data_IF_866164172387
#
_entry.id   IF_866164172387
#
_cell.length_a   1.000
_cell.length_b   1.000
_cell.length_c   1.000
_cell.angle_alpha   90.00
_cell.angle_beta   90.00
_cell.angle_gamma   90.00
#
_symmetry.space_group_name_H-M   'P 1'
#
loop_
_entity.id
_entity.type
_entity.pdbx_description
1 polymer ?
#
# COMPACT_ATOMS: atom_id res chain seq x y z
N UNK A 1 23.26 -55.12 -45.16
CA UNK A 1 23.77 -54.31 -43.65
C UNK A 1 23.97 -53.06 -43.78
N UNK A 2 23.29 -52.17 -42.82
CA UNK A 2 23.19 -50.78 -42.55
C UNK A 2 23.58 -49.89 -43.62
N UNK A 3 23.10 -48.24 -43.50
CA UNK A 3 23.03 -47.79 -42.47
C UNK A 3 22.14 -46.58 -43.37
N UNK A 4 20.93 -46.22 -42.54
CA UNK A 4 21.22 -45.50 -41.48
C UNK A 4 20.95 -43.37 -42.17
N UNK A 5 19.80 -42.97 -42.06
CA UNK A 5 19.51 -41.53 -42.05
C UNK A 5 17.97 -41.08 -41.82
N UNK A 6 17.59 -41.81 -40.65
CA UNK A 6 16.36 -40.57 -40.10
C UNK A 6 16.33 -39.16 -40.50
N UNK A 7 15.73 -38.30 -41.01
CA UNK A 7 15.86 -36.60 -41.10
C UNK A 7 14.42 -36.32 -39.88
N UNK A 8 14.64 -36.08 -38.60
CA UNK A 8 13.67 -35.66 -37.91
C UNK A 8 13.29 -33.89 -38.34
N UNK A 9 12.18 -34.22 -38.36
CA UNK A 9 11.29 -32.96 -38.30
C UNK A 9 10.73 -32.34 -37.33
N UNK A 10 11.85 -30.77 -37.38
CA UNK A 10 11.74 -30.04 -35.72
C UNK A 10 10.26 -29.25 -36.00
N UNK A 11 9.28 -29.60 -35.01
CA UNK A 11 7.59 -29.06 -34.97
C UNK A 11 8.54 -27.87 -34.50
N UNK A 12 8.11 -26.83 -34.40
CA UNK A 12 8.11 -25.32 -34.04
C UNK A 12 7.27 -25.41 -33.24
N UNK A 13 6.70 -25.99 -32.11
CA UNK A 13 5.56 -25.58 -30.77
C UNK A 13 5.61 -24.06 -30.55
N UNK A 14 4.73 -23.13 -31.34
CA UNK A 14 4.99 -21.87 -31.00
C UNK A 14 4.24 -21.96 -29.28
N UNK A 15 5.10 -21.57 -27.99
CA UNK A 15 4.43 -21.36 -26.82
C UNK A 15 3.75 -20.13 -27.21
N UNK A 16 2.55 -20.04 -26.82
CA UNK A 16 1.67 -18.83 -26.60
C UNK A 16 1.75 -18.85 -25.18
N UNK A 17 2.39 -18.06 -24.75
CA UNK A 17 2.59 -17.92 -23.24
C UNK A 17 1.32 -16.93 -22.76
N UNK A 18 0.43 -17.57 -22.10
CA UNK A 18 -0.76 -16.91 -21.76
C UNK A 18 -0.50 -15.64 -20.46
N UNK A 19 -1.54 -14.64 -21.15
CA UNK A 19 -0.77 -13.20 -20.55
C UNK A 19 -1.15 -13.46 -19.08
N UNK A 20 -0.21 -13.22 -18.23
CA UNK A 20 0.17 -12.85 -16.74
C UNK A 20 -1.23 -12.92 -15.97
N UNK A 21 -1.28 -13.65 -15.13
CA UNK A 21 -1.99 -13.50 -13.95
C UNK A 21 -2.48 -12.01 -13.82
N UNK A 22 -4.03 -11.35 -13.67
CA UNK A 22 -3.80 -10.30 -12.85
C UNK A 22 -3.80 -11.18 -11.01
N UNK A 23 -2.37 -10.63 -10.28
CA UNK A 23 -2.20 -10.90 -9.01
C UNK A 23 -3.61 -10.15 -8.53
N UNK A 24 -4.32 -10.36 -7.97
CA UNK A 24 -5.34 -9.92 -7.33
C UNK A 24 -4.29 -9.26 -5.86
N UNK A 25 -4.47 -7.64 -6.00
CA UNK A 25 -4.07 -6.84 -5.27
C UNK A 25 -4.02 -7.59 -4.03
N UNK A 26 -3.99 -8.40 -3.22
CA UNK A 26 -3.60 -8.63 -1.48
C UNK A 26 -3.47 -7.58 -0.92
N UNK A 27 -4.04 -7.08 -0.17
CA UNK A 27 -4.49 -6.07 0.58
C UNK A 27 -3.11 -6.71 1.69
N UNK A 28 -2.51 -5.41 1.94
CA UNK A 28 -1.06 -5.24 2.72
C UNK A 28 -1.69 -5.79 4.09
N UNK A 29 -1.39 -6.63 5.29
CA UNK A 29 -2.12 -6.69 6.17
C UNK A 29 -2.35 -4.97 7.10
N UNK A 30 -2.21 -3.90 6.47
CA UNK A 30 -2.65 -2.41 7.16
C UNK A 30 -3.67 -2.11 6.26
N UNK A 31 -4.01 -2.41 5.07
CA UNK A 31 -5.14 -1.91 4.12
C UNK A 31 -6.20 -3.16 5.35
N UNK A 32 -6.20 -4.37 5.28
CA UNK A 32 -6.84 -5.49 5.65
C UNK A 32 -7.52 -4.75 6.92
N UNK A 33 -6.29 -4.65 8.17
CA UNK A 33 -6.50 -3.84 8.87
C UNK A 33 -7.63 -3.06 9.25
N UNK A 34 -7.49 -1.57 8.67
CA UNK A 34 -8.08 -0.26 8.34
C UNK A 34 -9.34 -0.45 7.29
N UNK A 35 -9.44 -1.65 6.86
CA UNK A 35 -10.85 -1.79 5.85
C UNK A 35 -11.96 -2.67 6.98
N UNK A 36 -11.29 -3.51 8.06
CA UNK A 36 -11.92 -3.72 8.66
C UNK A 36 -12.54 -2.35 10.14
N UNK A 37 -11.84 -1.23 10.02
CA UNK A 37 -12.13 -0.21 11.10
C UNK A 37 -12.72 1.16 10.08
N UNK A 38 -13.26 0.61 8.93
CA UNK A 38 -13.59 1.59 8.55
C UNK A 38 -15.20 2.61 8.95
N UNK A 39 -15.68 3.92 8.74
CA UNK A 39 -16.38 4.16 9.82
C UNK A 39 -16.16 4.49 11.25
N UNK A 40 -14.99 4.00 11.83
CA UNK A 40 -14.56 4.15 13.11
C UNK A 40 -13.89 5.63 13.29
N UNK A 41 -14.61 6.38 14.68
CA UNK A 41 -13.55 7.38 15.03
C UNK A 41 -12.58 7.70 16.46
N UNK A 42 -12.67 8.70 16.21
CA UNK A 42 -11.07 8.79 16.91
C UNK A 42 -10.59 7.87 18.40
N UNK A 43 -9.34 7.24 17.76
CA UNK A 43 -9.70 6.42 19.19
C UNK A 43 -9.18 7.07 20.42
N UNK A 44 -9.83 6.76 21.62
CA UNK A 44 -9.10 7.35 23.05
C UNK A 44 -7.66 7.03 22.89
N UNK A 45 -7.27 8.73 23.63
CA UNK A 45 -5.10 9.20 23.77
C UNK A 45 -4.89 9.64 22.69
N UNK A 46 -5.73 9.67 21.09
CA UNK A 46 -4.77 10.38 20.34
C UNK A 46 -5.22 12.18 20.13
N UNK A 47 -4.33 12.74 19.95
CA UNK A 47 -5.41 14.51 19.76
C UNK A 47 -6.17 15.04 18.42
N UNK A 48 -6.66 15.70 18.46
CA UNK A 48 -7.80 16.08 17.44
C UNK A 48 -7.24 15.78 15.97
N UNK A 49 -6.23 16.13 15.40
CA UNK A 49 -5.66 15.73 14.37
C UNK A 49 -5.09 14.14 14.36
N UNK A 50 -6.08 13.55 14.43
CA UNK A 50 -5.78 11.94 14.97
C UNK A 50 -5.28 10.76 13.67
N UNK A 51 -4.75 11.23 12.55
CA UNK A 51 -4.70 10.19 11.57
C UNK A 51 -3.26 9.82 11.72
N UNK A 52 -1.93 10.29 12.30
CA UNK A 52 -0.95 10.18 12.55
C UNK A 52 -1.13 9.37 13.70
N UNK A 53 -1.55 9.36 14.65
CA UNK A 53 -1.57 8.59 15.92
C UNK A 53 -2.47 7.18 15.75
N UNK A 54 -3.65 7.34 14.67
CA UNK A 54 -4.40 6.29 14.06
C UNK A 54 -3.72 5.30 13.22
N UNK A 55 -2.38 5.93 12.67
CA UNK A 55 -1.13 5.13 12.10
C UNK A 55 -0.57 4.88 12.76
N UNK A 56 -0.12 5.02 13.56
CA UNK A 56 1.06 4.39 14.33
C UNK A 56 0.19 2.79 15.55
N UNK A 57 -1.00 3.44 15.87
CA UNK A 57 -2.06 2.21 16.33
C UNK A 57 -2.20 0.84 15.46
N UNK A 58 -2.41 1.36 13.83
CA UNK A 58 -2.57 0.46 12.66
C UNK A 58 -1.00 -0.27 12.43
N UNK A 59 -0.46 0.34 12.12
CA UNK A 59 1.17 -0.37 12.26
C UNK A 59 1.71 -1.39 13.51
N UNK A 60 1.18 -0.74 14.88
CA UNK A 60 1.63 -1.97 15.89
C UNK A 60 0.47 -2.92 15.74
N UNK A 61 -0.76 -2.78 15.48
CA UNK A 61 -1.40 -3.96 15.39
C UNK A 61 -0.90 -5.03 14.30
N UNK A 62 -0.35 -4.07 13.49
CA UNK A 62 0.08 -5.02 11.82
C UNK A 62 1.28 -5.61 12.42
N UNK A 63 2.08 -5.46 13.75
CA UNK A 63 3.52 -5.91 13.63
C UNK A 63 4.55 -5.25 13.22
N UNK A 64 4.42 -3.83 12.62
CA UNK A 64 5.41 -2.96 12.42
C UNK A 64 5.32 -2.11 13.26
N UNK A 65 6.69 -1.07 13.12
CA UNK A 65 7.29 -0.37 14.29
C UNK A 65 6.28 1.08 13.93
N UNK A 66 6.21 1.51 15.45
CA UNK A 66 4.82 2.63 15.49
C UNK A 66 6.36 4.07 15.04
N UNK A 67 5.96 5.49 14.51
CA UNK A 67 6.36 6.40 14.17
C UNK A 67 6.72 7.35 15.54
N UNK A 68 5.21 7.15 16.39
CA UNK A 68 5.50 8.02 17.77
C UNK A 68 5.02 9.29 17.60
N UNK A 69 5.19 9.97 16.84
CA UNK A 69 5.40 11.70 17.01
C UNK A 69 3.76 12.32 16.99
N UNK A 70 2.85 11.70 16.29
CA UNK A 70 1.34 12.14 16.54
C UNK A 70 1.28 13.66 15.14
N UNK A 71 2.54 13.13 14.33
CA UNK A 71 2.43 14.26 13.41
C UNK A 71 2.50 13.78 12.00
N UNK A 72 1.79 14.02 11.00
CA UNK A 72 1.73 13.43 9.51
C UNK A 72 2.89 13.41 8.96
N UNK A 73 3.77 15.04 9.02
CA UNK A 73 4.44 15.01 8.34
C UNK A 73 5.81 14.30 8.94
N UNK A 74 6.16 14.03 9.78
CA UNK A 74 7.09 12.98 10.47
C UNK A 74 7.59 11.69 10.02
N UNK A 75 6.38 11.15 9.38
CA UNK A 75 6.27 9.99 8.67
C UNK A 75 7.34 9.83 7.53
N UNK A 76 7.42 11.07 6.78
CA UNK A 76 8.44 11.14 5.95
C UNK A 76 9.39 11.58 5.65
N UNK A 77 9.94 10.15 7.29
CA UNK A 77 11.13 9.90 7.56
C UNK A 77 11.32 8.20 8.43
N UNK A 78 10.10 8.03 8.25
CA UNK A 78 9.75 6.32 8.80
C UNK A 78 10.08 5.92 7.59
N UNK A 79 10.69 4.58 7.93
CA UNK A 79 10.58 2.94 7.54
C UNK A 79 11.59 3.28 5.81
N UNK A 80 11.18 2.45 4.78
CA UNK A 80 12.19 2.81 3.43
C UNK A 80 11.95 3.24 2.61
N UNK A 81 12.18 4.14 1.57
CA UNK A 81 11.78 4.88 0.35
C UNK A 81 10.84 4.19 -0.47
N UNK A 82 9.98 4.15 -0.81
CA UNK A 82 9.53 3.41 -2.19
C UNK A 82 8.97 3.75 -3.20
N UNK A 83 8.07 3.74 -4.34
CA UNK A 83 7.51 3.82 -5.48
C UNK A 83 6.95 4.69 -5.24
N UNK A 84 6.01 5.57 -6.15
CA UNK A 84 5.38 6.76 -5.93
C UNK A 84 3.75 5.55 -6.14
N UNK A 85 2.60 5.90 -5.19
CA UNK A 85 1.74 5.09 -5.17
C UNK A 85 1.67 3.73 -5.23
N UNK A 86 2.33 3.09 -4.65
CA UNK A 86 2.46 1.55 -4.39
C UNK A 86 1.49 1.09 -3.45
N UNK A 87 0.58 0.21 -4.09
CA UNK A 87 -0.21 -0.29 -3.05
C UNK A 87 0.29 -0.79 -1.71
N UNK A 88 -0.29 -0.34 -0.59
CA UNK A 88 0.09 -0.72 0.80
C UNK A 88 1.38 -0.02 1.56
N UNK A 89 1.86 1.16 0.62
CA UNK A 89 2.76 1.50 0.78
C UNK A 89 2.06 3.01 1.68
N UNK A 90 3.16 3.83 2.68
CA UNK A 90 2.67 4.91 3.17
C UNK A 90 2.40 6.34 2.34
N UNK A 91 1.53 6.76 2.50
CA UNK A 91 2.04 8.40 1.70
C UNK A 91 1.56 9.07 3.08
N UNK A 92 2.30 10.04 2.36
CA UNK A 92 2.95 11.26 3.79
C UNK A 92 2.45 12.41 3.38
N UNK A 93 1.75 13.60 3.47
CA UNK A 93 1.06 14.73 3.28
C UNK A 93 1.81 15.76 4.25
N UNK A 94 1.83 16.80 4.19
CA UNK A 94 2.27 17.49 5.05
C UNK A 94 1.33 17.82 6.73
N UNK A 95 0.43 17.50 6.49
CA UNK A 95 -1.30 17.62 7.60
C UNK A 95 -2.09 16.58 7.16
N UNK A 96 -1.25 15.07 6.88
CA UNK A 96 -2.22 14.08 6.44
C UNK A 96 -1.19 12.73 6.07
N UNK A 97 -1.64 11.25 6.76
CA UNK A 97 -1.33 10.34 6.34
C UNK A 97 -2.06 8.99 6.46
N UNK A 98 -1.37 8.03 4.76
CA UNK A 98 -2.83 6.77 4.97
C UNK A 98 -2.17 6.05 4.35
N UNK A 99 -2.76 4.87 4.59
CA UNK A 99 -2.13 3.76 3.28
C UNK A 99 -2.25 3.69 2.11
N UNK A 100 -1.88 3.88 1.02
CA UNK A 100 -2.36 3.44 -0.48
C UNK A 100 -3.10 2.03 -0.75
N UNK A 101 -4.37 2.32 -0.91
CA UNK A 101 -5.05 1.46 -1.72
C UNK A 101 -5.12 0.74 -3.17
N UNK A 102 -4.72 1.68 -4.00
CA UNK A 102 -4.63 1.86 -5.54
C UNK A 102 -5.04 3.15 -5.74
N UNK A 103 -5.33 3.15 -6.93
CA UNK A 103 -6.38 4.49 -7.96
C UNK A 103 -7.68 4.46 -8.14
N UNK A 104 -7.83 6.05 -7.76
CA UNK A 104 -8.89 6.18 -7.59
C UNK A 104 -9.67 6.37 -9.58
N UNK A 105 -11.12 6.14 -9.94
CA UNK A 105 -11.37 6.31 -11.10
C UNK A 105 -10.71 7.61 -11.84
N UNK A 106 -10.60 9.01 -11.45
CA UNK A 106 -9.81 9.91 -11.90
C UNK A 106 -8.03 9.69 -11.98
N UNK A 107 -7.70 8.80 -11.72
CA UNK A 107 -6.44 8.62 -11.93
C UNK A 107 -5.37 8.53 -10.21
N UNK A 108 -6.00 10.04 -9.22
CA UNK A 108 -5.92 10.11 -8.18
C UNK A 108 -5.46 8.35 -7.31
N UNK A 109 -4.97 8.99 -6.24
CA UNK A 109 -4.11 8.11 -5.23
C UNK A 109 -4.99 7.66 -4.24
N UNK A 110 -5.88 6.25 -4.24
CA UNK A 110 -6.62 5.60 -3.12
C UNK A 110 -6.04 5.51 -2.16
N UNK A 111 -6.37 6.49 -1.27
CA UNK A 111 -5.40 5.94 0.50
C UNK A 111 -6.65 5.62 1.50
N UNK A 112 -6.75 4.62 1.96
CA UNK A 112 -7.07 4.55 3.72
C UNK A 112 -6.16 5.37 4.36
N UNK A 113 -7.24 5.96 5.55
CA UNK A 113 -6.62 6.77 6.19
C UNK A 113 -7.54 6.93 7.79
N UNK A 114 -7.33 7.33 8.76
CA UNK A 114 -7.81 7.56 10.41
C UNK A 114 -8.39 9.49 9.87
N UNK A 115 -9.16 9.92 10.76
CA UNK A 115 -9.71 11.75 10.65
C UNK A 115 -9.53 11.95 8.95
N UNK A 116 -10.41 11.07 8.49
CA UNK A 116 -10.89 11.88 7.32
C UNK A 116 -12.31 11.96 7.78
N UNK A 117 -12.48 13.20 7.72
CA UNK A 117 -14.05 13.93 7.87
C UNK A 117 -14.33 13.42 8.88
N UNK A 118 -13.07 13.14 10.01
CA UNK A 118 -13.70 12.76 11.31
C UNK A 118 -13.92 11.30 11.28
N UNK A 119 -13.84 10.24 10.66
CA UNK A 119 -13.48 8.96 10.53
C UNK A 119 -12.45 8.03 10.16
N UNK A 120 -12.39 6.90 10.37
CA UNK A 120 -11.85 6.12 9.47
C UNK A 120 -12.38 5.82 7.83
N UNK A 121 -12.20 6.24 7.01
CA UNK A 121 -12.45 6.63 5.67
C UNK A 121 -11.33 6.53 4.21
N UNK A 122 -11.81 5.98 3.26
CA UNK A 122 -11.24 6.19 1.97
C UNK A 122 -11.03 8.02 1.03
N UNK A 123 -10.11 8.02 0.68
CA UNK A 123 -10.11 9.19 0.11
C UNK A 123 -9.29 9.47 -1.39
N UNK A 124 -9.14 10.30 -2.23
CA UNK A 124 -8.44 10.28 -3.65
C UNK A 124 -7.51 11.54 -3.16
N UNK A 125 -6.50 11.22 -3.30
CA UNK A 125 -5.43 12.55 -3.30
C UNK A 125 -4.75 12.73 -4.68
N UNK A 126 -4.22 13.59 -5.58
CA UNK A 126 -3.28 13.87 -6.38
C UNK A 126 -1.78 13.26 -5.30
N UNK A 127 -1.48 12.73 -7.00
CA UNK A 127 0.06 12.40 -6.18
C UNK A 127 0.90 13.75 -5.80
N UNK A 128 1.25 14.55 -6.25
CA UNK A 128 1.65 15.91 -5.80
C UNK A 128 1.23 16.60 -4.72
N UNK A 129 0.38 15.64 -4.03
CA UNK A 129 0.19 16.36 -2.26
C UNK A 129 1.35 15.52 -1.68
N UNK A 130 1.43 14.33 -2.04
CA UNK A 130 2.42 13.61 -1.68
C UNK A 130 4.07 14.26 -0.97
N UNK A 131 4.79 14.41 0.55
CA UNK A 131 6.19 14.99 0.56
C UNK A 131 7.01 13.70 0.28
N UNK A 132 6.45 12.54 0.96
CA UNK A 132 6.82 11.31 0.59
C UNK A 132 6.36 9.98 0.43
N UNK A 133 7.03 8.90 -0.11
CA UNK A 133 6.00 7.90 0.12
C UNK A 133 6.93 6.34 0.86
N UNK A 134 6.70 5.88 1.65
CA UNK A 134 7.10 4.88 2.80
C UNK A 134 6.84 3.34 2.62
N UNK A 135 7.45 2.72 3.04
CA UNK A 135 7.46 1.27 3.12
C UNK A 135 7.31 1.15 4.53
N UNK A 136 6.34 0.31 5.27
CA UNK A 136 6.11 0.21 6.66
C UNK A 136 7.71 -1.07 6.75
N UNK A 137 8.23 -0.98 8.23
CA UNK A 137 9.27 -2.20 8.49
C UNK A 137 9.12 -2.54 9.57
N UNK A 138 9.10 -3.54 9.87
CA UNK A 138 8.92 -5.26 11.05
C UNK A 138 8.91 -4.26 12.28
N UNK A 139 8.44 -4.32 13.15
CA UNK A 139 9.10 -4.30 14.75
C UNK A 139 10.28 -5.58 14.82
N UNK A 140 11.67 -5.24 15.21
CA UNK A 140 12.33 -5.56 15.69
C UNK A 140 11.92 -7.04 17.13
#
# INVERSE_FOLDING_TARGET
MNKMTLRAVIAVLALVLPFSAVVPAQATPLVRLMEKDLGQRRPGGCPSKWCACYMDQILKRAGFQSRGSNRARDFASYGKTTKTAKVGSIMVMRNHVGVVMGKCDNGQVKIISGNYSKKVAVGCYPASKAIAWRDPIKAR
#
